data_IF_097820377450
#
_entry.id   IF_097820377450
#
_cell.length_a   1.000
_cell.length_b   1.000
_cell.length_c   1.000
_cell.angle_alpha   90.00
_cell.angle_beta   90.00
_cell.angle_gamma   90.00
#
_symmetry.space_group_name_H-M   'P 1'
#
loop_
_entity.id
_entity.type
_entity.pdbx_description
1 polymer ?
#
# COMPACT_ATOMS: atom_id res chain seq x y z
N UNK A 1 4.92 24.21 2.27
CA UNK A 1 4.27 23.14 1.22
C UNK A 1 3.47 23.43 -0.22
N UNK A 2 4.35 23.49 -0.85
CA UNK A 2 3.54 23.78 -1.97
C UNK A 2 2.49 23.14 -2.62
N UNK A 3 1.06 23.83 -2.67
CA UNK A 3 0.20 23.39 -2.94
C UNK A 3 -0.74 23.66 -4.34
N UNK A 4 0.15 22.93 -5.33
CA UNK A 4 -0.87 22.61 -6.39
C UNK A 4 -1.73 22.72 -7.23
N UNK A 5 -3.06 24.04 -7.07
CA UNK A 5 -4.11 23.48 -7.47
C UNK A 5 -3.97 23.41 -9.01
N UNK A 6 -5.27 22.06 -8.90
CA UNK A 6 -5.50 22.08 -10.53
C UNK A 6 -6.50 23.12 -11.17
N UNK A 7 -6.07 23.20 -12.59
CA UNK A 7 -6.33 23.97 -13.59
C UNK A 7 -8.34 24.13 -13.85
N UNK A 8 -8.46 25.08 -13.54
CA UNK A 8 -10.25 25.35 -13.33
C UNK A 8 -11.27 24.53 -14.54
N UNK A 9 -10.71 23.56 -15.46
CA UNK A 9 -11.57 23.18 -16.27
C UNK A 9 -11.40 21.80 -16.37
N UNK A 10 -10.52 20.92 -16.00
CA UNK A 10 -10.12 19.67 -15.81
C UNK A 10 -11.03 18.47 -14.99
N UNK A 11 -11.63 19.16 -13.91
CA UNK A 11 -12.08 18.77 -12.89
C UNK A 11 -14.00 18.47 -13.62
N UNK A 12 -14.38 17.21 -13.66
CA UNK A 12 -15.58 17.03 -14.44
C UNK A 12 -16.84 16.85 -12.42
N UNK A 13 -17.44 17.17 -12.69
CA UNK A 13 -18.26 17.32 -10.99
C UNK A 13 -18.75 15.26 -11.14
N UNK A 14 -18.98 14.77 -9.86
CA UNK A 14 -19.46 14.00 -9.65
C UNK A 14 -20.86 13.01 -9.75
N UNK A 15 -20.79 12.23 -10.35
CA UNK A 15 -22.76 11.88 -10.29
C UNK A 15 -23.17 11.79 -9.06
N UNK A 16 -24.09 12.72 -8.72
CA UNK A 16 -25.39 12.73 -9.83
C UNK A 16 -25.17 14.15 -10.27
N UNK A 17 -24.33 15.04 -9.85
CA UNK A 17 -24.43 16.44 -10.07
C UNK A 17 -24.58 16.74 -11.45
N UNK A 18 -24.52 18.02 -11.79
CA UNK A 18 -24.43 18.20 -13.47
C UNK A 18 -23.75 19.38 -13.32
N UNK A 19 -23.13 20.20 -13.05
CA UNK A 19 -21.87 21.42 -12.70
C UNK A 19 -21.02 21.12 -11.01
N UNK A 20 -20.61 21.55 -11.46
CA UNK A 20 -19.27 22.00 -10.45
C UNK A 20 -19.46 23.06 -9.10
N UNK A 21 -20.36 24.03 -10.15
CA UNK A 21 -21.17 24.66 -9.09
C UNK A 21 -22.35 24.60 -8.04
N UNK A 22 -23.20 23.39 -8.62
CA UNK A 22 -24.17 22.48 -7.86
C UNK A 22 -23.77 21.92 -6.97
N UNK A 23 -22.45 20.70 -7.11
CA UNK A 23 -21.69 20.29 -6.62
C UNK A 23 -20.98 20.71 -5.25
N UNK A 24 -20.27 21.93 -5.81
CA UNK A 24 -19.48 22.76 -4.53
C UNK A 24 -20.72 23.24 -3.58
N UNK A 25 -21.77 23.74 -3.30
CA UNK A 25 -22.99 24.41 -3.22
C UNK A 25 -23.30 23.12 -2.12
N UNK A 26 -23.69 21.86 -2.75
CA UNK A 26 -24.01 20.81 -2.06
C UNK A 26 -23.02 20.63 -1.20
N UNK A 27 -22.16 20.55 -1.02
CA UNK A 27 -21.18 19.85 -0.59
C UNK A 27 -20.84 21.31 0.66
N UNK A 28 -21.07 22.31 0.44
CA UNK A 28 -20.40 23.49 1.51
C UNK A 28 -21.87 23.86 2.49
N UNK A 29 -22.96 23.55 2.02
CA UNK A 29 -24.44 23.39 2.83
C UNK A 29 -24.95 22.23 3.54
N UNK A 30 -24.11 20.77 3.09
CA UNK A 30 -24.58 19.47 3.77
C UNK A 30 -23.17 19.03 4.34
N UNK A 31 -24.01 18.35 5.19
CA UNK A 31 -22.87 17.50 6.56
C UNK A 31 -22.48 16.11 6.01
N UNK A 32 -21.28 15.87 5.75
CA UNK A 32 -21.11 14.53 5.15
C UNK A 32 -21.86 13.45 6.20
N UNK A 33 -21.95 13.63 7.08
CA UNK A 33 -22.71 12.74 8.22
C UNK A 33 -24.04 12.66 7.69
N UNK A 34 -25.01 13.76 7.12
CA UNK A 34 -26.24 13.57 6.63
C UNK A 34 -26.43 12.37 5.18
N UNK A 35 -24.88 12.78 4.76
CA UNK A 35 -25.41 12.31 3.30
C UNK A 35 -25.21 10.58 3.00
N UNK A 36 -23.97 10.47 4.02
CA UNK A 36 -23.20 8.99 3.99
C UNK A 36 -23.55 8.14 4.80
N UNK A 37 -24.97 8.65 5.86
CA UNK A 37 -24.99 7.88 7.08
C UNK A 37 -24.62 7.46 8.13
N UNK A 38 -24.82 7.29 9.44
CA UNK A 38 -24.07 6.93 10.32
C UNK A 38 -23.37 5.35 10.74
N UNK A 39 -23.95 4.73 9.59
CA UNK A 39 -23.51 3.52 9.42
C UNK A 39 -23.07 2.84 7.98
N UNK A 40 -21.58 4.06 7.73
CA UNK A 40 -21.04 3.22 6.44
C UNK A 40 -20.26 2.10 7.24
N UNK A 41 -19.94 1.29 6.48
CA UNK A 41 -19.31 -0.12 6.63
C UNK A 41 -17.88 0.69 6.01
N UNK A 42 -16.93 1.28 6.80
CA UNK A 42 -15.71 1.00 6.12
C UNK A 42 -15.11 0.02 6.21
N UNK A 43 -14.77 -0.48 4.88
CA UNK A 43 -14.20 -1.67 4.87
C UNK A 43 -12.73 -1.04 4.77
N UNK A 44 -12.25 -1.10 6.29
CA UNK A 44 -10.90 -1.15 7.01
C UNK A 44 -9.98 -2.32 6.86
N UNK A 45 -9.32 -2.34 5.69
CA UNK A 45 -8.53 -3.75 4.72
C UNK A 45 -7.17 -3.62 5.75
N UNK A 46 -7.63 -4.29 7.02
CA UNK A 46 -6.49 -4.77 7.90
C UNK A 46 -5.83 -5.72 7.17
N UNK A 47 -4.85 -4.72 6.55
CA UNK A 47 -3.50 -6.12 6.06
C UNK A 47 -2.91 -6.72 7.32
N UNK A 48 -2.80 -8.06 7.34
CA UNK A 48 -2.33 -8.86 8.38
C UNK A 48 -1.06 -7.89 9.00
N UNK A 49 -0.97 -7.63 10.39
CA UNK A 49 0.34 -7.16 10.56
C UNK A 49 2.03 -7.87 10.10
N UNK A 50 2.81 -7.52 9.48
CA UNK A 50 3.62 -8.38 9.08
C UNK A 50 5.26 -7.85 10.17
N UNK A 51 5.61 -8.20 10.66
CA UNK A 51 6.81 -8.21 11.70
C UNK A 51 7.86 -8.24 10.49
N UNK A 52 9.04 -6.88 10.84
CA UNK A 52 9.69 -6.41 10.24
C UNK A 52 11.16 -7.03 10.93
N UNK A 53 12.35 -7.78 10.45
CA UNK A 53 13.41 -8.60 10.56
C UNK A 53 14.86 -7.42 10.12
N UNK A 54 15.33 -6.60 10.88
CA UNK A 54 16.53 -5.96 10.25
C UNK A 54 17.99 -7.10 10.55
N UNK A 55 18.37 -6.99 9.33
CA UNK A 55 19.46 -8.05 9.52
C UNK A 55 20.65 -7.02 8.68
N UNK A 56 21.78 -7.26 9.50
CA UNK A 56 23.05 -6.56 8.81
C UNK A 56 23.78 -7.73 8.24
N UNK A 57 24.21 -7.14 6.90
CA UNK A 57 25.34 -7.84 6.18
C UNK A 57 26.59 -7.07 5.54
N UNK A 58 27.70 -8.03 5.42
CA UNK A 58 28.57 -7.28 4.77
C UNK A 58 28.45 -6.87 2.83
N UNK A 59 29.04 -5.96 3.03
CA UNK A 59 28.64 -5.50 1.59
C UNK A 59 28.75 -5.88 0.57
N UNK A 60 29.74 -7.19 0.48
CA UNK A 60 29.95 -8.31 -0.83
C UNK A 60 28.50 -9.02 -0.90
N UNK A 61 28.18 -9.71 0.33
CA UNK A 61 27.60 -10.63 0.58
C UNK A 61 25.68 -10.11 0.09
N UNK A 62 25.62 -8.51 0.43
CA UNK A 62 24.49 -7.87 0.19
C UNK A 62 24.14 -7.55 -1.73
N UNK A 63 25.45 -7.06 -1.68
CA UNK A 63 25.77 -7.26 -3.34
C UNK A 63 25.03 -8.41 -4.21
N UNK A 64 25.85 -9.34 -4.03
CA UNK A 64 25.62 -10.75 -4.60
C UNK A 64 23.69 -10.89 -4.51
N UNK A 65 23.56 -10.80 -3.61
CA UNK A 65 22.33 -11.38 -3.54
C UNK A 65 21.18 -10.23 -4.08
N UNK A 66 21.41 -9.24 -4.30
CA UNK A 66 20.69 -8.28 -5.10
C UNK A 66 20.96 -8.77 -6.79
N UNK A 67 22.14 -9.04 -7.00
CA UNK A 67 22.29 -9.74 -8.43
C UNK A 67 21.54 -11.12 -8.39
N UNK A 68 21.48 -11.48 -7.82
CA UNK A 68 20.87 -13.09 -7.45
C UNK A 68 18.97 -13.06 -7.89
N UNK A 69 18.77 -11.83 -7.15
CA UNK A 69 17.16 -11.59 -6.84
C UNK A 69 17.27 -10.58 -8.11
N UNK A 70 17.81 -9.47 -8.92
CA UNK A 70 17.67 -9.02 -10.00
C UNK A 70 17.45 -10.17 -11.46
N UNK A 71 18.34 -11.37 -11.40
CA UNK A 71 18.66 -12.15 -12.27
C UNK A 71 17.55 -13.15 -12.15
N UNK A 72 16.48 -13.07 -11.24
CA UNK A 72 14.88 -13.74 -11.18
C UNK A 72 13.73 -12.77 -10.87
N UNK A 73 14.19 -11.21 -11.52
CA UNK A 73 13.20 -10.56 -11.50
C UNK A 73 12.10 -10.43 -9.78
N UNK A 74 12.88 -9.84 -8.96
CA UNK A 74 11.99 -10.16 -7.80
C UNK A 74 13.20 -9.43 -7.03
N UNK A 75 12.56 -8.77 -5.86
CA UNK A 75 13.25 -8.00 -4.53
C UNK A 75 14.27 -8.63 -3.83
N UNK A 76 15.61 -8.22 -3.30
CA UNK A 76 16.34 -8.96 -2.12
C UNK A 76 15.33 -9.02 -1.34
N UNK A 77 14.78 -8.52 -0.64
CA UNK A 77 13.80 -9.04 0.73
C UNK A 77 12.93 -9.81 0.43
N UNK A 78 12.57 -10.24 -1.03
CA UNK A 78 11.61 -11.14 -1.42
C UNK A 78 12.60 -12.76 -1.50
N UNK A 79 13.70 -12.36 -1.87
CA UNK A 79 14.47 -13.90 -1.87
C UNK A 79 15.05 -14.26 -0.96
N UNK A 80 15.46 -13.21 -0.36
CA UNK A 80 16.46 -13.10 1.33
C UNK A 80 14.87 -14.32 2.43
N UNK A 81 13.84 -13.35 2.17
CA UNK A 81 12.67 -14.19 2.95
C UNK A 81 12.20 -16.04 2.38
N UNK A 82 12.42 -16.23 0.63
CA UNK A 82 11.81 -17.39 0.58
C UNK A 82 13.11 -18.03 0.59
N UNK A 83 13.92 -18.06 0.88
CA UNK A 83 15.37 -18.92 1.47
C UNK A 83 15.25 -18.86 2.52
N UNK A 84 14.78 -17.97 3.52
CA UNK A 84 14.88 -18.17 5.44
C UNK A 84 13.86 -19.13 5.28
N UNK A 85 12.91 -19.03 4.66
CA UNK A 85 11.35 -20.26 5.16
C UNK A 85 11.91 -21.61 4.23
N UNK A 86 12.54 -21.68 3.33
CA UNK A 86 13.20 -22.99 2.82
C UNK A 86 13.87 -23.48 4.39
N UNK A 87 14.79 -22.76 4.52
CA UNK A 87 15.39 -23.32 5.77
C UNK A 87 15.02 -24.05 6.81
N UNK A 88 13.82 -22.67 7.47
CA UNK A 88 13.12 -23.03 8.60
C UNK A 88 12.43 -24.34 8.62
N UNK A 89 11.78 -24.82 6.79
CA UNK A 89 10.93 -25.91 7.21
C UNK A 89 11.63 -27.01 6.45
N UNK A 90 13.22 -27.04 6.50
CA UNK A 90 14.11 -28.38 6.07
C UNK A 90 14.64 -28.81 8.09
N UNK A 91 14.56 -27.72 8.73
CA UNK A 91 14.80 -27.45 10.18
C UNK A 91 13.78 -28.27 10.75
N UNK A 92 12.71 -28.12 10.62
CA UNK A 92 11.01 -28.75 11.52
C UNK A 92 11.21 -30.07 10.77
N UNK A 93 11.36 -30.59 9.14
CA UNK A 93 11.48 -31.77 9.15
C UNK A 93 12.25 -32.81 9.57
N UNK A 94 13.86 -32.21 10.60
CA UNK A 94 14.36 -32.69 10.80
C UNK A 94 14.35 -33.28 12.23
N UNK A 95 13.10 -32.54 13.16
CA UNK A 95 13.14 -33.19 14.84
C UNK A 95 12.18 -34.54 14.76
N UNK A 96 12.98 -35.13 15.69
CA UNK A 96 12.05 -36.52 15.81
C UNK A 96 11.28 -35.98 17.09
#
# INVERSE_FOLDING_TARGET
MKVTFAKKGTIKPTKPFKTLEEEANFWDTHDAVDVFGKDIKVGIHHAAKMDTLTIRFESDDIQQLRKKASHLGIGPTTLARMWIKEKLNKTTQKQP
#
